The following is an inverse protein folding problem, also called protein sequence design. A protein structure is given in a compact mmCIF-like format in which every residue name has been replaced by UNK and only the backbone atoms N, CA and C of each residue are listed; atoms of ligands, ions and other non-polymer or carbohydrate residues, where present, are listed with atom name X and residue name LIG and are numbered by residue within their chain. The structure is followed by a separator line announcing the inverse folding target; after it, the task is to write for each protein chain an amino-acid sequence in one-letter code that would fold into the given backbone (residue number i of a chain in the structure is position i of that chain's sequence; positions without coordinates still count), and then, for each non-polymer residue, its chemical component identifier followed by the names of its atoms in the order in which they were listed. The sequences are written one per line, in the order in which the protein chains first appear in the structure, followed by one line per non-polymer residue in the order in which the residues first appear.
data_IF_891736123327
#
_entry.id   IF_891736123327
#
_cell.length_a   1.000
_cell.length_b   1.000
_cell.length_c   1.000
_cell.angle_alpha   90.00
_cell.angle_beta   90.00
_cell.angle_gamma   90.00
#
_symmetry.space_group_name_H-M   'P 1'
#
loop_
_entity.id
_entity.type
_entity.pdbx_description
1 polymer ?
#
# COMPACT_ATOMS: atom_id res chain seq x y z
N UNK A 1 3.25 1.58 -7.36
CA UNK A 1 2.09 1.04 -8.82
C UNK A 1 2.91 1.29 -9.83
N UNK A 2 2.04 0.38 -10.72
CA UNK A 2 2.51 0.07 -12.16
C UNK A 2 1.94 0.93 -13.15
N UNK A 3 2.96 1.37 -14.00
CA UNK A 3 2.48 1.95 -14.88
C UNK A 3 3.08 1.35 -16.55
N UNK A 4 2.72 1.30 -18.00
CA UNK A 4 3.36 1.20 -18.97
C UNK A 4 4.38 1.64 -19.01
N UNK A 5 4.62 3.24 -18.77
CA UNK A 5 4.98 4.22 -19.12
C UNK A 5 6.67 4.06 -17.98
N UNK A 6 6.29 3.70 -16.87
CA UNK A 6 7.08 3.66 -15.63
C UNK A 6 7.55 1.78 -15.61
N UNK A 7 7.56 0.57 -16.77
CA UNK A 7 7.62 -0.39 -16.47
C UNK A 7 9.14 -0.91 -16.30
N UNK A 8 9.85 -0.34 -16.82
CA UNK A 8 11.50 -0.95 -16.41
C UNK A 8 11.58 -0.72 -14.64
N UNK A 9 10.77 0.31 -14.05
CA UNK A 9 11.00 0.50 -12.13
C UNK A 9 10.40 -1.09 -12.08
N UNK A 10 9.00 -1.47 -12.57
CA UNK A 10 8.51 -2.66 -11.87
C UNK A 10 9.44 -3.97 -11.99
N UNK A 11 10.42 -3.97 -13.67
CA UNK A 11 11.33 -5.14 -13.97
C UNK A 11 12.73 -4.98 -12.78
N UNK A 12 13.21 -3.80 -12.96
CA UNK A 12 13.85 -3.71 -11.56
C UNK A 12 13.96 -4.28 -10.09
N UNK A 13 12.90 -3.86 -10.25
CA UNK A 13 12.01 -4.41 -8.35
C UNK A 13 11.90 -5.56 -9.00
N UNK A 14 11.73 -6.51 -9.93
CA UNK A 14 11.82 -7.66 -9.92
C UNK A 14 12.77 -8.43 -9.78
N UNK A 15 13.69 -7.73 -10.57
CA UNK A 15 15.35 -8.57 -10.33
C UNK A 15 15.96 -8.00 -9.09
N UNK A 16 15.37 -7.13 -8.00
CA UNK A 16 16.29 -7.15 -7.14
C UNK A 16 15.32 -7.73 -5.74
N UNK A 17 14.41 -6.92 -5.27
CA UNK A 17 14.10 -6.95 -3.98
C UNK A 17 12.14 -7.75 -3.78
N UNK A 18 12.03 -8.05 -4.82
CA UNK A 18 11.09 -8.67 -5.49
C UNK A 18 11.01 -10.32 -4.62
N UNK A 19 12.17 -10.64 -5.36
CA UNK A 19 12.63 -12.24 -4.95
C UNK A 19 12.73 -12.52 -3.50
N UNK A 20 13.00 -11.79 -2.52
CA UNK A 20 12.56 -12.31 -1.26
C UNK A 20 11.07 -11.90 -0.54
N UNK A 21 10.66 -11.99 -1.47
CA UNK A 21 9.12 -11.86 -1.28
C UNK A 21 8.18 -13.26 -1.35
N UNK A 22 7.75 -13.90 -0.80
CA UNK A 22 6.41 -14.99 -1.35
C UNK A 22 5.60 -14.42 -2.33
N UNK A 23 4.92 -13.01 -2.11
CA UNK A 23 4.03 -13.11 -2.91
C UNK A 23 4.07 -11.87 -3.64
N UNK A 24 4.26 -11.32 -5.17
CA UNK A 24 3.77 -9.87 -4.80
C UNK A 24 3.21 -9.45 -6.10
N UNK A 25 2.31 -8.43 -6.21
CA UNK A 25 1.31 -8.33 -7.06
C UNK A 25 1.72 -6.35 -7.50
N UNK A 26 1.19 -6.29 -8.58
CA UNK A 26 1.41 -4.93 -9.03
C UNK A 26 0.50 -4.43 -9.49
N UNK A 27 0.05 -3.28 -9.48
CA UNK A 27 -1.13 -3.13 -9.64
C UNK A 27 -0.75 -1.29 -10.69
N UNK A 28 -1.54 -1.82 -11.94
CA UNK A 28 -1.07 -1.13 -13.13
C UNK A 28 -2.39 -0.70 -13.93
N UNK A 29 -2.19 0.15 -15.01
CA UNK A 29 -2.53 0.68 -15.98
C UNK A 29 -2.81 -0.28 -17.11
N UNK A 30 -1.93 -1.25 -17.06
CA UNK A 30 -1.57 -2.22 -18.34
C UNK A 30 -0.88 -3.48 -17.68
N UNK A 31 -1.96 -4.85 -18.12
CA UNK A 31 -1.34 -5.99 -17.61
C UNK A 31 -0.22 -6.37 -18.24
N UNK A 32 0.55 -7.11 -17.53
CA UNK A 32 2.02 -7.67 -17.52
C UNK A 32 2.25 -8.65 -16.69
N UNK A 33 1.92 -10.38 -17.68
CA UNK A 33 2.70 -11.10 -16.67
C UNK A 33 3.69 -11.61 -16.27
N UNK A 34 4.50 -11.10 -16.99
CA UNK A 34 6.37 -11.72 -17.02
C UNK A 34 6.82 -10.50 -15.48
N UNK A 35 6.03 -9.37 -14.89
CA UNK A 35 5.90 -9.16 -13.53
C UNK A 35 4.53 -8.44 -12.81
N UNK A 36 4.19 -10.12 -12.64
CA UNK A 36 3.24 -9.88 -11.91
C UNK A 36 2.36 -8.68 -12.03
N UNK A 37 2.11 -8.04 -12.91
CA UNK A 37 1.33 -6.92 -13.23
C UNK A 37 0.05 -6.79 -13.25
N UNK A 38 -1.00 -6.54 -12.56
CA UNK A 38 -2.25 -7.04 -12.89
C UNK A 38 -2.98 -5.40 -12.39
N UNK A 39 -4.23 -5.59 -13.60
CA UNK A 39 -5.39 -4.01 -14.02
C UNK A 39 -6.39 -4.40 -13.58
N UNK A 40 -7.06 -3.58 -12.78
CA UNK A 40 -8.25 -3.22 -12.59
C UNK A 40 -9.12 -2.51 -13.73
N UNK A 41 -10.27 -3.59 -14.03
CA UNK A 41 -11.05 -3.00 -15.34
C UNK A 41 -11.24 -1.67 -15.31
N UNK A 42 -11.96 -1.04 -14.34
CA UNK A 42 -12.13 0.17 -14.77
C UNK A 42 -10.75 1.23 -14.60
N UNK A 43 -9.65 0.79 -14.68
CA UNK A 43 -8.00 1.25 -14.47
C UNK A 43 -7.22 1.11 -15.92
N UNK A 44 -7.93 0.16 -16.80
CA UNK A 44 -7.32 -0.20 -17.85
C UNK A 44 -6.78 1.22 -18.77
N UNK A 45 -5.59 1.56 -19.20
CA UNK A 45 -5.10 2.43 -19.78
C UNK A 45 -5.10 4.15 -19.29
N UNK A 46 -5.36 4.20 -17.92
CA UNK A 46 -5.62 4.77 -17.60
C UNK A 46 -4.48 5.55 -16.39
N UNK A 47 -3.66 6.30 -16.97
CA UNK A 47 -2.13 6.57 -16.26
C UNK A 47 -2.09 7.86 -15.77
N UNK A 48 -2.99 8.78 -15.83
CA UNK A 48 -2.97 10.18 -14.69
C UNK A 48 -2.86 9.99 -13.98
N UNK A 49 -2.42 11.26 -13.34
CA UNK A 49 -1.97 10.88 -11.92
C UNK A 49 -3.18 10.83 -10.90
N UNK A 50 -4.44 11.51 -11.18
CA UNK A 50 -5.77 11.06 -10.43
C UNK A 50 -6.34 9.32 -10.60
N UNK A 51 -6.28 8.84 -11.75
CA UNK A 51 -6.35 7.54 -11.22
C UNK A 51 -5.37 6.68 -10.76
N UNK A 52 -4.01 7.08 -10.64
CA UNK A 52 -3.12 6.72 -10.48
C UNK A 52 -3.59 6.60 -8.60
N UNK A 53 -4.13 7.47 -7.81
CA UNK A 53 -5.05 7.69 -6.51
C UNK A 53 -5.28 6.20 -6.54
N UNK A 54 -6.34 6.11 -7.45
CA UNK A 54 -7.38 4.85 -7.11
C UNK A 54 -6.58 3.95 -7.17
N UNK A 55 -5.35 3.57 -8.14
CA UNK A 55 -5.16 2.40 -8.01
C UNK A 55 -4.79 1.57 -6.56
N UNK A 56 -4.02 2.13 -5.80
CA UNK A 56 -3.98 1.85 -4.65
C UNK A 56 -4.90 0.90 -3.65
N UNK A 57 -6.22 2.01 -3.40
CA UNK A 57 -6.99 1.27 -2.77
C UNK A 57 -8.17 0.60 -3.58
N UNK A 58 -8.30 0.49 -4.51
CA UNK A 58 -9.39 -0.35 -5.18
C UNK A 58 -8.20 -1.56 -5.39
N UNK A 59 -7.21 -1.52 -5.56
CA UNK A 59 -6.23 -2.78 -5.17
C UNK A 59 -6.46 -3.31 -3.60
N UNK A 60 -6.56 -2.60 -2.96
CA UNK A 60 -6.77 -3.71 -1.79
C UNK A 60 -8.26 -3.71 -1.46
N UNK A 61 -8.89 -3.25 -2.45
CA UNK A 61 -10.38 -3.81 -2.39
C UNK A 61 -10.50 -5.07 -3.05
N UNK A 62 -9.87 -5.34 -4.38
CA UNK A 62 -9.69 -6.40 -5.09
C UNK A 62 -9.22 -7.47 -4.58
N UNK A 63 -7.57 -7.47 -3.36
CA UNK A 63 -7.15 -7.99 -2.81
C UNK A 63 -7.54 -8.89 -1.83
N UNK A 64 -8.53 -7.75 -1.08
CA UNK A 64 -9.25 -8.37 -0.23
C UNK A 64 -10.91 -9.18 -0.22
N UNK A 65 -11.45 -8.92 -1.14
CA UNK A 65 -12.89 -9.40 -2.48
C UNK A 65 -12.15 -10.80 -2.54
N UNK A 66 -11.31 -10.82 -3.15
CA UNK A 66 -10.53 -12.04 -3.78
C UNK A 66 -10.00 -13.20 -2.83
N UNK A 67 -9.63 -12.94 -1.46
CA UNK A 67 -9.78 -13.57 0.06
C UNK A 67 -8.00 -13.76 -0.29
N UNK A 68 -7.07 -12.78 -0.75
CA UNK A 68 -5.84 -13.45 -0.90
C UNK A 68 -5.25 -12.95 0.51
N UNK A 69 -4.88 -13.73 1.52
CA UNK A 69 -4.22 -13.27 2.17
C UNK A 69 -2.67 -12.88 2.22
N UNK A 70 -2.96 -11.60 2.14
CA UNK A 70 -1.87 -10.81 1.50
C UNK A 70 -1.69 -10.21 2.67
N UNK A 71 -0.49 -10.31 3.23
CA UNK A 71 0.08 -8.69 4.52
C UNK A 71 0.58 -7.91 4.12
N UNK A 72 0.84 -7.21 3.09
CA UNK A 72 1.55 -6.10 2.65
C UNK A 72 1.45 -5.68 1.81
N UNK A 73 1.32 -4.33 1.53
CA UNK A 73 1.14 -3.22 0.48
C UNK A 73 2.51 -2.23 0.63
N UNK A 74 3.03 -1.90 -0.91
CA UNK A 74 4.17 -1.10 -1.27
C UNK A 74 3.98 -0.35 -2.18
N UNK A 75 4.34 0.52 -2.24
CA UNK A 75 4.06 1.44 -2.99
C UNK A 75 5.76 2.04 -3.54
N UNK A 76 5.85 1.69 -4.70
CA UNK A 76 7.33 2.50 -5.68
C UNK A 76 8.57 2.54 -4.84
N UNK A 77 9.28 1.65 -3.97
CA UNK A 77 10.27 2.31 -3.32
C UNK A 77 11.08 0.83 -3.57
N UNK A 78 11.98 0.73 -3.14
CA UNK A 78 12.87 -0.33 -2.59
C UNK A 78 12.47 -0.71 -1.30
N UNK A 79 12.50 -2.52 -1.05
CA UNK A 79 12.00 -2.36 0.50
C UNK A 79 13.10 -3.48 0.84
N UNK A 80 13.58 -3.25 2.20
CA UNK A 80 14.80 -4.34 2.60
C UNK A 80 13.71 -5.67 3.41
N UNK A 81 13.16 -6.56 2.80
CA UNK A 81 12.40 -7.84 3.14
C UNK A 81 12.78 -8.33 4.08
N UNK A 82 14.00 -8.61 4.19
CA UNK A 82 14.81 -9.17 5.52
C UNK A 82 14.36 -8.39 6.79
N UNK A 83 15.26 -7.36 6.42
CA UNK A 83 14.47 -6.20 7.51
C UNK A 83 13.48 -6.15 8.03
N UNK A 84 12.57 -6.33 7.12
CA UNK A 84 11.30 -5.76 7.49
C UNK A 84 10.39 -6.88 7.88
N UNK A 85 11.06 -8.09 7.67
CA UNK A 85 9.99 -9.00 8.42
C UNK A 85 10.58 -9.55 9.67
N UNK A 86 11.61 -9.07 10.22
CA UNK A 86 12.32 -9.25 11.41
C UNK A 86 12.22 -8.24 12.19
N UNK A 87 11.61 -7.03 11.51
CA UNK A 87 11.09 -5.99 12.70
C UNK A 87 9.27 -6.19 12.48
N UNK A 88 8.71 -6.81 12.19
CA UNK A 88 7.74 -7.36 12.05
C UNK A 88 7.19 -8.73 12.81
N UNK A 89 7.86 -9.58 13.15
CA UNK A 89 8.51 -10.49 13.94
C UNK A 89 8.33 -10.16 15.71
N UNK A 90 8.64 -9.33 15.76
CA UNK A 90 8.40 -8.20 17.01
C UNK A 90 6.57 -7.76 17.49
N UNK A 91 5.95 -7.65 16.56
CA UNK A 91 4.71 -7.28 17.23
C UNK A 91 3.79 -8.68 17.27
N UNK A 92 2.66 -8.81 17.42
CA UNK A 92 0.90 -9.62 17.40
C UNK A 92 0.43 -9.15 16.02
N UNK A 93 0.83 -10.35 15.33
CA UNK A 93 0.39 -10.03 13.98
C UNK A 93 -1.52 -10.12 13.87
N UNK A 94 -1.91 -10.36 15.19
CA UNK A 94 -3.67 -10.20 15.47
C UNK A 94 -3.81 -8.66 15.49
N UNK A 95 -3.18 -8.08 15.73
CA UNK A 95 -3.59 -6.90 16.24
C UNK A 95 -3.87 -5.44 14.75
N UNK A 96 -4.37 -4.82 15.04
CA UNK A 96 -5.06 -3.83 14.37
C UNK A 96 -3.75 -2.74 14.21
N UNK A 97 -2.73 -3.20 13.51
CA UNK A 97 -1.66 -2.35 13.47
C UNK A 97 -1.32 -1.65 12.26
N UNK A 98 -0.74 -0.15 11.69
CA UNK A 98 -0.31 0.01 10.68
C UNK A 98 1.25 0.49 10.92
N UNK A 99 2.02 0.15 10.47
CA UNK A 99 3.19 0.64 10.18
C UNK A 99 4.23 1.35 9.23
N UNK A 100 5.04 2.72 9.29
CA UNK A 100 5.19 3.25 8.23
C UNK A 100 6.19 4.62 8.62
N UNK A 101 6.97 5.53 7.89
CA UNK A 101 6.72 6.63 8.19
C UNK A 101 5.90 7.90 8.48
N UNK A 102 5.90 8.25 9.69
CA UNK A 102 4.77 9.15 9.76
C UNK A 102 5.29 10.61 9.92
N UNK A 103 4.43 11.15 9.25
CA UNK A 103 4.44 12.69 8.93
C UNK A 103 3.37 13.59 10.34
N UNK A 104 3.84 14.01 11.00
CA UNK A 104 3.14 14.76 12.08
C UNK A 104 2.15 15.89 12.27
N UNK A 105 1.08 16.39 11.75
CA UNK A 105 0.88 17.83 11.47
C UNK A 105 0.95 18.26 10.36
N UNK A 106 1.00 17.52 9.47
CA UNK A 106 1.11 18.44 8.06
C UNK A 106 -0.35 18.29 7.04
N UNK A 107 -1.13 17.80 7.33
CA UNK A 107 -2.20 17.73 6.70
C UNK A 107 -3.65 17.81 7.30
N UNK A 108 -3.61 17.10 8.20
CA UNK A 108 -4.55 17.25 9.72
C UNK A 108 -3.98 17.22 10.57
N UNK A 109 -4.30 18.66 11.95
CA UNK A 109 -3.17 18.45 13.12
C UNK A 109 -3.59 17.66 14.31
N UNK A 110 -4.63 16.57 13.80
CA UNK A 110 -5.06 15.32 14.86
C UNK A 110 -5.02 14.21 13.95
N UNK A 111 -4.83 14.01 13.21
CA UNK A 111 -4.50 12.88 12.13
C UNK A 111 -2.83 12.51 11.59
N UNK A 112 -2.02 11.84 12.30
CA UNK A 112 -1.10 10.99 12.05
C UNK A 112 -0.97 10.77 10.63
N UNK A 113 0.07 11.17 10.13
CA UNK A 113 -0.08 10.12 8.24
C UNK A 113 0.72 9.49 8.05
N UNK A 114 0.83 8.46 7.37
CA UNK A 114 1.61 7.63 6.70
C UNK A 114 2.01 7.73 5.37
N UNK A 115 3.54 7.90 5.27
CA UNK A 115 3.99 8.69 3.70
C UNK A 115 3.78 7.66 3.08
N UNK A 116 3.44 7.87 1.95
CA UNK A 116 3.32 6.66 0.51
C UNK A 116 4.07 6.09 -0.19
N UNK A 117 5.42 7.79 -0.34
CA UNK A 117 6.57 7.48 -0.89
C UNK A 117 7.32 6.53 0.61
N UNK A 118 7.28 6.31 1.42
CA UNK A 118 7.68 5.54 2.29
C UNK A 118 7.34 4.06 2.44
N UNK A 119 6.39 3.73 2.21
CA UNK A 119 5.88 2.71 2.70
C UNK A 119 5.05 2.36 3.20
N UNK A 120 3.12 1.44 3.15
CA UNK A 120 2.80 1.51 4.16
C UNK A 120 2.60 0.16 4.41
N UNK A 121 2.77 -0.37 6.03
CA UNK A 121 2.59 -2.10 5.97
C UNK A 121 1.19 -2.29 7.11
N UNK A 122 0.33 -3.02 6.36
CA UNK A 122 -0.82 -3.36 7.84
C UNK A 122 -0.37 -4.56 7.95
N UNK A 123 -0.99 -4.95 9.44
CA UNK A 123 -1.57 -5.98 9.37
C UNK A 123 -2.56 -6.50 8.50
N UNK A 124 -2.83 -7.92 8.34
CA UNK A 124 -3.97 -8.34 7.92
C UNK A 124 -5.74 -8.28 8.83
N UNK A 125 -5.69 -7.45 9.92
CA UNK A 125 -6.74 -7.52 10.19
C UNK A 125 -6.94 -5.78 9.87
N UNK A 126 -5.68 -5.17 10.26
CA UNK A 126 -6.34 -3.66 9.64
C UNK A 126 -5.96 -3.41 8.14
N UNK A 127 -5.78 -4.11 7.30
CA UNK A 127 -5.97 -4.39 6.26
C UNK A 127 -7.26 -4.58 5.80
N UNK A 128 -8.13 -5.90 6.04
CA UNK A 128 -9.10 -5.96 6.43
C UNK A 128 -10.42 -5.13 6.39
N UNK A 129 -9.85 -4.61 7.67
CA UNK A 129 -11.08 -3.50 8.75
C UNK A 129 -11.28 -2.28 7.48
N UNK A 130 -9.77 -1.83 6.96
CA UNK A 130 -9.70 -0.61 6.05
C UNK A 130 -10.42 -1.08 4.15
N UNK A 131 -10.28 -1.92 4.13
CA UNK A 131 -10.51 -2.39 2.47
C UNK A 131 -12.32 -2.20 2.59
N UNK A 132 -12.75 -3.21 3.68
CA UNK A 132 -14.15 -2.78 3.93
C UNK A 132 -14.61 -1.43 4.05
N UNK A 133 -13.86 -0.76 4.46
CA UNK A 133 -14.49 0.64 4.73
C UNK A 133 -13.93 1.67 3.50
N UNK A 134 -12.76 1.02 2.70
CA UNK A 134 -12.80 2.00 1.77
C UNK A 134 -14.42 2.69 0.79
N UNK A 135 -14.06 3.99 0.18
CA UNK A 135 -14.74 4.39 -0.59
C UNK A 135 -16.60 4.08 -0.06
N UNK A 136 -16.53 4.67 1.42
CA UNK A 136 -17.85 4.65 1.80
C UNK A 136 -17.89 5.29 2.71
N UNK A 137 -18.85 6.57 3.54
CA UNK A 137 -19.07 7.49 4.40
C UNK A 137 -17.86 7.17 5.61
N UNK A 138 -18.11 5.90 5.80
CA UNK A 138 -16.62 5.51 6.74
C UNK A 138 -15.60 6.67 6.60
N UNK A 139 -15.37 6.35 5.50
CA UNK A 139 -13.49 6.13 4.44
C UNK A 139 -13.76 6.65 3.27
N UNK A 140 -14.37 8.28 2.94
CA UNK A 140 -14.25 8.51 1.99
C UNK A 140 -13.04 9.04 1.01
N UNK A 141 -12.97 9.28 -0.35
CA UNK A 141 -11.62 9.29 -1.26
C UNK A 141 -11.23 10.63 -0.70
N UNK A 142 -10.33 10.61 -0.62
CA UNK A 142 -9.27 12.52 0.46
C UNK A 142 -8.44 12.53 -0.82
N UNK A 143 -9.12 12.96 -2.29
CA UNK A 143 -8.26 13.20 -3.22
C UNK A 143 -6.52 12.34 -3.46
N UNK A 144 -5.92 12.56 -2.35
CA UNK A 144 -4.75 11.42 -2.69
C UNK A 144 -4.96 10.22 -1.51
N UNK A 145 -4.05 9.01 -2.14
CA UNK A 145 -3.88 7.78 -1.82
C UNK A 145 -3.58 6.87 -0.35
N UNK A 146 -2.52 7.83 -0.07
CA UNK A 146 -2.07 7.71 1.28
C UNK A 146 -3.00 8.77 1.84
N UNK A 147 -3.43 9.64 1.83
CA UNK A 147 -4.02 10.67 2.91
C UNK A 147 -5.46 10.01 3.45
N UNK A 148 -6.28 9.34 1.97
CA UNK A 148 -7.42 8.60 2.19
C UNK A 148 -6.95 7.40 3.30
N UNK A 149 -5.55 6.44 3.23
CA UNK A 149 -5.54 5.84 3.68
C UNK A 149 -4.88 5.88 5.40
N UNK A 150 -4.71 6.86 5.48
CA UNK A 150 -4.39 7.40 6.84
C UNK A 150 -5.61 8.02 7.74
N UNK A 151 -6.87 8.62 7.20
CA UNK A 151 -7.97 8.99 7.36
C UNK A 151 -9.04 7.56 7.88
N UNK A 152 -8.94 6.72 7.18
CA UNK A 152 -9.15 5.37 7.25
C UNK A 152 -8.48 4.97 8.51
N UNK A 153 -7.37 4.76 8.43
CA UNK A 153 -6.87 4.14 9.89
C UNK A 153 -6.70 5.02 11.28
N UNK A 154 -7.64 6.27 11.02
CA UNK A 154 -7.80 6.78 12.24
C UNK A 154 -9.30 6.03 12.27
N UNK A 155 -10.14 6.44 11.56
CA UNK A 155 -11.75 6.46 11.67
C UNK A 155 -11.91 4.80 12.15
N UNK A 156 -10.78 3.76 11.84
CA UNK A 156 -11.29 2.46 11.58
C UNK A 156 -10.54 2.27 12.59
N UNK A 157 -9.83 2.77 14.06
CA UNK A 157 -9.03 2.55 15.61
C UNK A 157 -8.25 1.62 15.07
N UNK A 158 -7.24 1.80 13.63
CA UNK A 158 -6.03 1.09 13.63
C UNK A 158 -4.94 1.74 13.99
N UNK A 159 -3.77 1.36 15.31
CA UNK A 159 -2.77 1.46 15.70
C UNK A 159 -1.67 1.80 15.05
N UNK A 160 -1.27 3.28 14.83
CA UNK A 160 -0.36 3.67 13.78
C UNK A 160 0.95 3.78 14.59
N UNK A 161 2.31 2.74 14.09
CA UNK A 161 3.36 2.74 14.43
C UNK A 161 3.75 3.51 13.74
N UNK A 162 5.05 4.56 14.12
CA UNK A 162 5.68 5.39 13.41
C UNK A 162 7.91 4.31 13.42
N UNK A 163 7.68 4.69 12.17
CA UNK A 163 9.28 3.40 11.84
C UNK A 163 10.09 4.50 10.48
N UNK A 164 10.91 5.58 11.02
CA UNK A 164 11.91 5.93 10.33
C UNK A 164 12.28 5.12 8.98
N UNK A 165 12.48 3.84 9.22
CA UNK A 165 13.07 3.27 7.82
C UNK A 165 12.37 1.91 7.82
N UNK A 166 11.17 1.98 7.04
CA UNK A 166 10.96 1.06 6.23
C UNK A 166 11.35 0.11 4.78
N UNK A 167 11.22 1.38 4.04
CA UNK A 167 11.92 1.52 2.84
C UNK A 167 13.11 2.34 2.69
N UNK A 168 14.27 2.39 1.76
CA UNK A 168 15.22 3.47 0.80
C UNK A 168 14.56 4.15 0.02
N UNK A 169 14.07 5.12 0.58
CA UNK A 169 13.86 6.14 -1.18
C UNK A 169 14.99 6.16 -1.70
N UNK A 170 15.44 5.90 -2.82
CA UNK A 170 16.76 6.00 -4.13
C UNK A 170 16.19 7.52 -4.93
#
# INVERSE_FOLDING_TARGET
MGSKAKRHRSVIAKNTWHQWAEKIIIFGDEMDLNINMVTLSDLKGKWNYTDAQHRQLKGMKWLHENRTNLTKTYDDTWVNVPATIHFLSQYDSRLLTAFGYIWDKLFEKDEAFHSGGAGIILSYPAFSKVSDSLYTDKCPFMDWNDVTIANCLYRTGVFKVHKMKISMST
#
